data_IF_604522741903
#
_entry.id   IF_604522741903
#
_cell.length_a   1.000
_cell.length_b   1.000
_cell.length_c   1.000
_cell.angle_alpha   90.00
_cell.angle_beta   90.00
_cell.angle_gamma   90.00
#
_symmetry.space_group_name_H-M   'P 1'
#
loop_
_entity.id
_entity.type
_entity.pdbx_description
1 polymer ?
#
# COMPACT_ATOMS: atom_id res chain seq x y z
N UNK A 1 1.46 57.77 16.41
CA UNK A 1 2.93 56.81 16.58
C UNK A 1 2.64 55.91 15.67
N UNK A 2 3.31 55.64 14.76
CA UNK A 2 3.71 54.56 13.64
C UNK A 2 4.30 53.35 14.28
N UNK A 3 3.82 52.41 14.73
CA UNK A 3 4.34 50.60 14.82
C UNK A 3 5.13 50.76 13.62
N UNK A 4 6.59 50.83 13.89
CA UNK A 4 7.57 50.40 12.88
C UNK A 4 7.42 49.02 12.57
N UNK A 5 6.80 47.61 12.24
CA UNK A 5 6.94 46.63 11.58
C UNK A 5 8.38 46.08 11.37
N UNK A 6 8.76 45.53 12.08
CA UNK A 6 9.84 45.17 12.69
C UNK A 6 10.43 44.01 11.30
N UNK A 7 10.93 44.51 9.82
CA UNK A 7 11.09 43.41 8.76
C UNK A 7 12.21 42.62 9.16
N UNK A 8 11.59 41.10 9.28
CA UNK A 8 12.51 40.08 9.02
C UNK A 8 13.86 40.44 8.38
N UNK A 9 14.51 40.28 8.88
CA UNK A 9 16.30 40.10 8.21
C UNK A 9 16.42 38.98 7.93
N UNK A 10 15.66 38.22 7.01
CA UNK A 10 15.83 37.04 6.62
C UNK A 10 16.75 36.61 5.60
N UNK A 11 17.76 35.75 5.63
CA UNK A 11 18.89 36.14 4.64
C UNK A 11 18.53 35.65 2.97
N UNK A 12 18.28 36.13 1.88
CA UNK A 12 17.45 36.71 1.05
C UNK A 12 18.41 35.65 -0.05
N UNK A 13 19.44 35.31 0.04
CA UNK A 13 20.49 34.35 -0.68
C UNK A 13 20.20 32.75 -0.01
N UNK A 14 19.37 32.42 1.01
CA UNK A 14 19.89 31.31 1.46
C UNK A 14 18.51 29.88 0.66
N UNK A 15 17.54 30.71 0.07
CA UNK A 15 16.90 29.73 -1.27
C UNK A 15 17.24 30.64 -2.43
N UNK A 16 17.15 29.27 -3.65
CA UNK A 16 17.24 29.89 -4.73
C UNK A 16 16.07 30.49 -4.86
N UNK A 17 16.01 31.57 -6.24
CA UNK A 17 14.75 32.01 -6.82
C UNK A 17 13.80 30.98 -7.07
N UNK A 18 12.65 31.16 -7.07
CA UNK A 18 11.35 30.20 -8.11
C UNK A 18 12.28 30.12 -9.68
N UNK A 19 12.80 31.24 -10.36
CA UNK A 19 13.15 30.99 -11.73
C UNK A 19 14.25 30.15 -12.12
N UNK A 20 15.49 30.05 -10.86
CA UNK A 20 16.35 28.98 -11.11
C UNK A 20 16.20 27.86 -10.90
N UNK A 21 14.98 27.68 -9.94
CA UNK A 21 14.44 26.18 -9.59
C UNK A 21 13.63 25.33 -10.71
N UNK A 22 12.78 26.71 -11.52
CA UNK A 22 12.08 26.36 -12.69
C UNK A 22 12.96 25.93 -13.99
N UNK A 23 14.15 26.50 -14.16
CA UNK A 23 15.13 26.49 -15.17
C UNK A 23 15.57 24.88 -15.12
N UNK A 24 16.01 24.44 -13.84
CA UNK A 24 16.15 22.98 -13.45
C UNK A 24 15.65 22.12 -13.68
N UNK A 25 14.05 22.74 -13.22
CA UNK A 25 12.93 21.69 -13.50
C UNK A 25 12.60 21.16 -14.63
N UNK A 26 13.62 21.78 -15.88
CA UNK A 26 13.00 21.62 -17.55
C UNK A 26 13.86 20.85 -17.69
N UNK A 27 15.21 20.31 -17.18
CA UNK A 27 16.32 19.85 -17.48
C UNK A 27 16.15 17.93 -16.66
N UNK A 28 15.07 18.18 -16.05
CA UNK A 28 14.22 16.88 -15.57
C UNK A 28 12.76 15.87 -16.55
N UNK A 29 12.39 17.01 -17.18
CA UNK A 29 11.72 16.37 -18.26
C UNK A 29 12.08 15.87 -19.28
N UNK A 30 11.50 14.66 -20.17
CA UNK A 30 11.92 14.46 -21.19
C UNK A 30 11.70 14.69 -22.33
N UNK A 31 11.78 14.85 -23.38
CA UNK A 31 12.28 15.73 -24.68
C UNK A 31 10.63 15.65 -25.18
N UNK A 32 9.78 17.41 -25.40
CA UNK A 32 8.74 16.99 -25.69
C UNK A 32 7.72 16.70 -26.53
N UNK A 33 8.29 15.88 -27.62
CA UNK A 33 8.14 14.90 -28.26
C UNK A 33 7.58 13.41 -28.15
N UNK A 34 8.33 13.38 -26.67
CA UNK A 34 8.30 12.04 -25.85
C UNK A 34 6.78 11.66 -25.41
N UNK A 35 5.74 12.91 -25.30
CA UNK A 35 4.73 12.32 -24.27
C UNK A 35 3.78 13.19 -24.81
N UNK A 36 2.36 12.71 -24.32
CA UNK A 36 1.38 13.26 -25.10
C UNK A 36 0.80 13.41 -23.40
N UNK A 37 0.21 14.54 -23.43
CA UNK A 37 -0.72 15.01 -22.63
C UNK A 37 -2.16 15.44 -23.19
N UNK A 38 -3.46 14.99 -22.59
CA UNK A 38 -5.03 15.19 -22.64
C UNK A 38 -5.73 15.27 -21.88
N UNK A 39 -6.76 15.92 -21.94
CA UNK A 39 -7.64 15.89 -20.38
C UNK A 39 -8.07 15.06 -19.74
N UNK A 40 -7.92 13.21 -20.41
CA UNK A 40 -8.19 12.44 -19.36
C UNK A 40 -7.16 11.26 -19.34
N UNK A 41 -5.50 11.20 -20.31
CA UNK A 41 -4.33 10.25 -20.20
C UNK A 41 -3.32 11.09 -20.34
N UNK A 42 -2.19 10.96 -19.78
CA UNK A 42 -0.95 11.41 -20.01
C UNK A 42 -0.30 10.19 -20.20
N UNK A 43 0.87 9.83 -21.47
CA UNK A 43 1.47 8.88 -21.79
C UNK A 43 2.66 9.61 -22.00
N UNK A 44 3.68 8.45 -22.51
CA UNK A 44 5.23 9.06 -22.90
C UNK A 44 5.96 7.82 -23.19
N UNK A 45 6.73 7.91 -24.50
CA UNK A 45 7.59 6.62 -24.59
C UNK A 45 8.11 6.00 -23.47
N UNK A 46 8.28 4.80 -23.84
CA UNK A 46 8.70 3.95 -22.39
C UNK A 46 10.96 4.11 -22.94
N UNK A 47 11.43 4.02 -24.16
CA UNK A 47 12.21 4.17 -24.20
C UNK A 47 12.69 5.18 -23.75
N UNK A 48 12.05 6.79 -24.18
CA UNK A 48 12.80 8.19 -24.07
C UNK A 48 12.58 8.31 -22.30
N UNK A 49 11.77 7.41 -21.65
CA UNK A 49 11.91 7.63 -20.63
C UNK A 49 12.81 7.57 -19.97
N UNK A 50 13.10 5.79 -20.08
CA UNK A 50 14.55 5.28 -20.11
C UNK A 50 15.74 5.85 -20.37
N UNK A 51 15.82 6.11 -21.28
CA UNK A 51 17.21 7.01 -22.32
C UNK A 51 16.93 8.17 -20.99
N UNK A 52 16.41 8.78 -20.93
CA UNK A 52 16.53 10.06 -19.97
C UNK A 52 16.95 9.83 -18.29
N UNK A 53 16.15 8.55 -17.66
CA UNK A 53 16.59 7.94 -16.50
C UNK A 53 17.93 7.54 -16.63
N UNK A 54 18.96 6.93 -17.32
CA UNK A 54 19.95 6.48 -17.55
C UNK A 54 20.83 7.78 -17.54
N UNK A 55 20.34 8.69 -18.48
CA UNK A 55 21.54 10.02 -18.51
C UNK A 55 21.62 10.86 -16.58
N UNK A 56 20.38 10.77 -16.51
CA UNK A 56 19.99 11.26 -14.96
C UNK A 56 20.81 10.49 -13.86
N UNK A 57 21.01 8.80 -13.81
CA UNK A 57 21.89 8.62 -13.39
C UNK A 57 23.62 8.58 -13.61
N UNK A 58 23.57 8.50 -15.19
CA UNK A 58 25.40 8.54 -15.28
C UNK A 58 25.88 9.89 -14.99
N UNK A 59 24.99 11.10 -14.85
CA UNK A 59 25.68 12.69 -14.51
C UNK A 59 25.96 12.34 -12.74
N UNK A 60 25.00 11.59 -12.04
CA UNK A 60 25.33 11.66 -10.58
C UNK A 60 26.11 10.54 -10.20
N UNK A 61 26.90 9.22 -11.24
CA UNK A 61 27.20 8.07 -10.63
C UNK A 61 28.92 8.79 -11.73
N UNK A 62 28.86 10.12 -12.32
CA UNK A 62 29.97 9.89 -12.96
C UNK A 62 31.33 9.90 -12.18
N UNK A 63 31.82 10.48 -11.33
CA UNK A 63 32.95 9.74 -10.60
C UNK A 63 32.97 8.26 -10.41
N UNK A 64 31.94 7.58 -10.21
CA UNK A 64 31.88 6.15 -9.90
C UNK A 64 32.75 5.53 -11.57
N UNK A 65 31.99 5.97 -12.24
CA UNK A 65 31.74 5.47 -14.01
C UNK A 65 33.30 5.69 -14.21
N UNK A 66 33.90 6.97 -13.87
CA UNK A 66 35.37 7.60 -14.23
C UNK A 66 36.15 6.37 -14.04
N UNK A 67 36.12 5.75 -12.48
CA UNK A 67 36.82 4.66 -12.13
C UNK A 67 36.68 3.23 -12.90
N UNK A 68 35.76 2.71 -13.65
CA UNK A 68 35.69 1.65 -14.08
C UNK A 68 36.76 2.02 -15.80
N UNK A 69 37.27 0.35 -15.95
CA UNK A 69 37.74 0.15 -16.97
C UNK A 69 36.65 0.23 -18.31
N UNK A 70 37.04 -0.27 -19.29
CA UNK A 70 36.55 0.07 -20.65
C UNK A 70 36.00 -1.52 -20.84
N UNK A 71 36.31 -2.24 -20.24
CA UNK A 71 35.44 -3.81 -20.45
C UNK A 71 34.36 -3.66 -19.63
N UNK A 72 35.03 -3.07 -18.17
CA UNK A 72 33.88 -3.31 -17.05
C UNK A 72 32.42 -2.31 -18.01
N UNK A 73 32.57 -1.20 -18.42
CA UNK A 73 31.68 -0.09 -18.97
C UNK A 73 30.51 -0.82 -19.78
N UNK A 74 31.20 -1.71 -20.21
CA UNK A 74 30.74 -2.54 -21.73
C UNK A 74 29.84 -3.25 -21.27
N UNK A 75 29.97 -3.90 -20.41
CA UNK A 75 29.03 -5.12 -19.30
C UNK A 75 27.89 -4.38 -17.99
N UNK A 76 27.87 -2.68 -17.96
CA UNK A 76 26.57 -2.48 -16.97
C UNK A 76 25.54 -2.54 -17.79
N UNK A 77 24.72 -3.16 -16.92
CA UNK A 77 23.10 -3.80 -17.02
C UNK A 77 22.25 -3.32 -16.24
N UNK A 78 21.59 -2.32 -16.41
CA UNK A 78 20.80 -1.61 -15.79
C UNK A 78 19.27 -2.38 -15.50
N UNK A 79 18.89 -3.33 -14.43
CA UNK A 79 18.01 -3.64 -14.00
C UNK A 79 17.06 -2.44 -13.64
N UNK A 80 15.07 -2.58 -14.23
CA UNK A 80 14.60 -1.98 -14.44
C UNK A 80 13.44 -2.90 -13.38
N UNK A 81 12.97 -2.70 -12.44
CA UNK A 81 11.69 -2.76 -11.82
C UNK A 81 10.42 -2.13 -12.12
N UNK A 82 9.88 -2.37 -12.98
CA UNK A 82 8.66 -1.66 -13.60
C UNK A 82 7.27 -2.21 -12.76
N UNK A 83 6.90 -1.56 -12.14
CA UNK A 83 5.38 -2.13 -11.45
C UNK A 83 4.33 -1.80 -11.99
N UNK A 84 3.87 -2.26 -12.95
CA UNK A 84 2.26 -2.41 -13.73
C UNK A 84 1.40 -2.46 -12.79
N UNK A 85 0.29 -1.74 -12.48
CA UNK A 85 -1.08 -2.18 -12.11
C UNK A 85 -1.95 -2.83 -13.48
N UNK A 86 -2.50 -4.04 -13.27
CA UNK A 86 -3.92 -4.05 -13.92
C UNK A 86 -5.42 -3.78 -13.12
N UNK A 87 -6.11 -3.79 -13.54
CA UNK A 87 -7.32 -3.70 -12.94
C UNK A 87 -7.69 -5.32 -12.93
N UNK A 88 -6.34 -6.14 -12.05
CA UNK A 88 -6.84 -7.27 -12.00
C UNK A 88 -7.59 -8.36 -10.98
N UNK A 89 -8.78 -8.57 -10.91
CA UNK A 89 -9.97 -8.80 -10.28
C UNK A 89 -9.42 -10.02 -9.34
N UNK A 90 -9.08 -10.16 -7.88
CA UNK A 90 -8.64 -10.50 -6.51
C UNK A 90 -9.10 -12.22 -7.09
N UNK A 91 -8.61 -13.23 -6.56
CA UNK A 91 -9.30 -14.34 -7.19
C UNK A 91 -9.21 -15.57 -6.08
N UNK A 92 -10.11 -16.01 -5.32
CA UNK A 92 -10.18 -16.72 -4.02
C UNK A 92 -9.15 -17.88 -3.71
N UNK A 93 -8.00 -17.82 -4.61
CA UNK A 93 -6.87 -18.64 -4.82
C UNK A 93 -5.66 -18.06 -4.95
N UNK A 94 -4.51 -18.41 -4.07
CA UNK A 94 -3.25 -17.75 -4.13
C UNK A 94 -2.64 -18.08 -5.65
N UNK A 95 -2.35 -16.74 -6.11
CA UNK A 95 -1.86 -17.23 -7.81
C UNK A 95 -0.74 -17.80 -7.54
N UNK A 96 0.27 -17.88 -6.37
CA UNK A 96 1.87 -18.63 -6.49
C UNK A 96 1.17 -19.93 -6.73
N UNK A 97 0.82 -20.42 -5.26
CA UNK A 97 0.82 -21.81 -5.27
C UNK A 97 -0.96 -22.63 -5.28
N UNK A 98 -1.79 -21.98 -6.37
CA UNK A 98 -3.11 -21.74 -6.56
C UNK A 98 -4.28 -22.54 -5.48
N UNK A 99 -3.29 -22.79 -3.88
CA UNK A 99 -4.36 -23.48 -2.70
C UNK A 99 -5.02 -22.15 -2.92
N UNK A 100 -6.20 -23.32 -2.56
CA UNK A 100 -7.83 -22.44 -1.60
C UNK A 100 -7.41 -22.22 -0.41
N UNK A 101 -8.60 -21.50 0.65
CA UNK A 101 -8.06 -21.32 1.63
C UNK A 101 -8.39 -21.93 3.07
N UNK A 102 -9.32 -22.68 2.43
CA UNK A 102 -9.32 -24.30 2.79
C UNK A 102 -8.01 -24.86 3.02
N UNK A 103 -7.09 -25.17 2.28
CA UNK A 103 -6.05 -25.90 2.47
C UNK A 103 -5.10 -25.08 2.66
N UNK A 104 -4.70 -23.99 2.48
CA UNK A 104 -3.84 -23.09 3.19
C UNK A 104 -3.48 -22.87 4.55
N UNK A 105 -4.23 -23.38 5.45
CA UNK A 105 -4.35 -23.56 7.18
C UNK A 105 -3.91 -25.06 7.16
N UNK A 106 -3.74 -25.91 5.87
CA UNK A 106 -2.56 -27.46 6.75
C UNK A 106 -1.17 -27.11 6.22
N UNK A 107 -0.46 -26.57 6.86
CA UNK A 107 0.82 -26.17 6.86
C UNK A 107 1.80 -27.67 6.43
N UNK A 108 1.10 -28.96 6.30
CA UNK A 108 1.80 -30.45 5.96
C UNK A 108 1.52 -30.22 4.71
N UNK A 109 0.96 -29.99 3.83
CA UNK A 109 0.77 -29.65 2.58
C UNK A 109 1.42 -28.71 1.70
N UNK A 110 2.44 -29.19 0.96
CA UNK A 110 3.14 -28.02 0.12
C UNK A 110 2.75 -28.54 -1.17
N UNK A 111 2.58 -27.71 -1.92
CA UNK A 111 2.26 -27.65 -3.37
C UNK A 111 2.72 -26.86 -4.31
N UNK A 112 3.59 -27.16 -5.59
CA UNK A 112 4.06 -26.59 -6.53
C UNK A 112 4.47 -24.99 -6.68
N UNK A 113 4.91 -24.57 -6.87
CA UNK A 113 5.12 -23.48 -6.93
C UNK A 113 5.15 -23.16 -8.85
N UNK A 114 3.61 -22.25 -9.11
CA UNK A 114 3.56 -21.60 -10.57
C UNK A 114 4.93 -20.88 -10.54
N UNK A 115 5.67 -20.90 -11.49
CA UNK A 115 7.10 -19.83 -11.96
C UNK A 115 6.49 -18.72 -12.73
N UNK A 116 5.38 -19.00 -13.41
CA UNK A 116 4.88 -17.68 -14.24
C UNK A 116 4.44 -16.62 -13.45
N UNK A 117 4.10 -17.40 -11.96
CA UNK A 117 2.90 -16.13 -11.57
C UNK A 117 4.40 -15.31 -10.72
N UNK A 118 5.87 -15.57 -10.21
CA UNK A 118 6.54 -14.87 -10.01
C UNK A 118 6.65 -13.58 -10.15
N UNK A 119 6.75 -13.39 -11.64
CA UNK A 119 6.70 -12.09 -12.23
C UNK A 119 5.71 -11.01 -11.52
N UNK A 120 4.91 -11.22 -11.15
CA UNK A 120 3.59 -10.11 -10.23
C UNK A 120 4.22 -9.87 -9.42
N UNK A 121 5.27 -10.42 -8.30
CA UNK A 121 5.38 -9.66 -7.27
C UNK A 121 4.79 -9.69 -6.04
N UNK A 122 4.76 -9.48 -4.52
CA UNK A 122 3.74 -9.21 -4.08
C UNK A 122 3.32 -7.74 -4.35
N UNK A 123 2.02 -7.75 -3.81
CA UNK A 123 1.93 -5.56 -3.81
C UNK A 123 1.71 -5.72 -2.45
N UNK A 124 2.90 -4.62 -1.73
CA UNK A 124 2.62 -4.41 -0.77
C UNK A 124 1.15 -3.59 -0.43
N UNK A 125 0.57 -3.16 -0.78
CA UNK A 125 -0.37 -2.10 -0.97
C UNK A 125 -1.70 -3.50 -0.76
N UNK A 126 -1.65 -4.01 -1.86
CA UNK A 126 -3.04 -4.72 -1.04
C UNK A 126 -2.65 -5.92 -0.02
N UNK A 127 -1.59 -6.66 -0.03
CA UNK A 127 -1.10 -7.69 1.69
C UNK A 127 -1.47 -6.28 2.42
N UNK A 128 -1.41 -5.40 2.59
CA UNK A 128 -1.92 -4.78 3.80
C UNK A 128 -3.50 -4.50 3.87
N UNK A 129 -4.49 -4.57 2.53
CA UNK A 129 -5.80 -4.13 2.17
C UNK A 129 -6.24 -5.49 2.90
N UNK A 130 -6.03 -6.46 2.36
CA UNK A 130 -5.45 -7.80 2.91
C UNK A 130 -5.66 -8.52 4.68
N UNK A 131 -4.41 -7.95 4.94
CA UNK A 131 -4.37 -7.74 6.75
C UNK A 131 -5.56 -7.02 6.99
N UNK A 132 -5.74 -5.86 7.15
CA UNK A 132 -6.63 -4.79 7.19
C UNK A 132 -7.99 -5.10 7.03
N UNK A 133 -8.28 -5.93 6.31
CA UNK A 133 -10.03 -6.76 6.28
C UNK A 133 -10.52 -7.97 6.61
N UNK A 134 -9.08 -8.92 7.00
CA UNK A 134 -8.54 -9.82 7.66
C UNK A 134 -9.15 -9.32 9.02
N UNK A 135 -8.58 -8.61 10.18
CA UNK A 135 -8.65 -7.75 10.82
C UNK A 135 -9.85 -7.53 11.62
N UNK A 136 -10.49 -7.11 10.35
CA UNK A 136 -12.14 -6.39 10.98
C UNK A 136 -12.76 -7.18 10.91
N UNK A 137 -12.68 -8.81 10.02
CA UNK A 137 -13.59 -9.57 9.97
C UNK A 137 -13.23 -10.45 11.16
N UNK A 138 -11.79 -10.19 11.81
CA UNK A 138 -11.68 -11.25 12.75
C UNK A 138 -12.70 -10.15 14.11
N UNK A 139 -12.93 -9.24 14.30
CA UNK A 139 -13.19 -8.48 15.15
C UNK A 139 -14.82 -8.21 15.32
N UNK A 140 -15.40 -8.44 14.17
CA UNK A 140 -16.95 -8.67 13.78
C UNK A 140 -16.95 -10.48 14.32
N UNK A 141 -16.42 -11.27 14.06
CA UNK A 141 -17.07 -12.34 14.82
C UNK A 141 -16.40 -13.11 15.82
N UNK A 142 -15.41 -12.11 16.16
CA UNK A 142 -15.23 -12.41 18.14
C UNK A 142 -16.63 -12.77 19.18
N UNK A 143 -17.49 -12.18 18.90
CA UNK A 143 -18.71 -12.82 19.70
C UNK A 143 -19.29 -14.28 19.55
N UNK A 144 -19.07 -14.80 18.08
CA UNK A 144 -19.65 -15.55 17.48
C UNK A 144 -18.65 -17.08 18.12
N UNK A 145 -17.18 -16.98 17.26
CA UNK A 145 -16.54 -17.60 17.04
C UNK A 145 -16.08 -18.40 16.00
N UNK A 146 -16.99 -18.28 14.83
CA UNK A 146 -17.11 -19.09 13.71
C UNK A 146 -17.14 -18.63 12.31
N UNK A 147 -16.27 -19.03 11.71
CA UNK A 147 -15.89 -18.45 10.25
C UNK A 147 -17.15 -18.38 9.81
N UNK A 148 -18.40 -19.31 9.27
CA UNK A 148 -19.78 -19.20 8.42
C UNK A 148 -20.57 -19.25 9.32
N UNK A 149 -21.38 -18.29 9.25
CA UNK A 149 -22.61 -17.53 9.57
C UNK A 149 -23.85 -17.96 9.07
N UNK A 150 -24.42 -18.84 9.48
CA UNK A 150 -25.22 -19.58 9.03
C UNK A 150 -26.66 -19.72 9.18
N UNK A 151 -26.73 -19.48 10.74
CA UNK A 151 -27.92 -18.73 11.66
C UNK A 151 -28.01 -17.53 11.76
N UNK A 152 -29.62 -17.17 11.79
CA UNK A 152 -29.47 -15.43 11.61
C UNK A 152 -29.47 -15.04 12.61
N UNK A 153 -29.22 -15.66 14.21
CA UNK A 153 -29.31 -14.90 15.46
C UNK A 153 -27.61 -14.66 15.41
N UNK A 154 -26.85 -15.65 14.76
CA UNK A 154 -25.09 -15.52 14.90
C UNK A 154 -24.92 -14.03 14.02
N UNK A 155 -25.78 -13.94 12.31
CA UNK A 155 -25.58 -12.52 11.37
C UNK A 155 -25.95 -11.39 12.21
N UNK A 156 -26.61 -11.04 13.29
CA UNK A 156 -27.74 -10.27 13.62
C UNK A 156 -26.27 -10.07 14.56
N UNK A 157 -25.51 -10.53 15.60
CA UNK A 157 -24.19 -10.34 16.72
C UNK A 157 -23.58 -9.49 15.89
N UNK A 158 -23.03 -9.90 14.61
CA UNK A 158 -21.94 -9.72 14.10
C UNK A 158 -22.32 -8.73 13.18
N UNK A 159 -23.52 -8.46 12.51
CA UNK A 159 -23.76 -7.09 11.89
C UNK A 159 -23.78 -5.90 13.35
N UNK A 160 -24.42 -6.04 14.05
CA UNK A 160 -24.36 -5.30 15.45
C UNK A 160 -22.80 -4.55 15.77
N UNK A 161 -22.10 -6.08 15.53
CA UNK A 161 -20.75 -5.88 16.73
C UNK A 161 -19.45 -4.89 15.35
N UNK A 162 -19.97 -5.08 13.88
CA UNK A 162 -19.88 -4.26 12.51
C UNK A 162 -19.84 -2.85 13.08
N UNK A 163 -21.32 -2.58 13.02
CA UNK A 163 -21.75 -1.16 13.46
C UNK A 163 -21.22 -0.72 14.34
N UNK A 164 -20.92 -1.24 15.29
CA UNK A 164 -20.37 -0.81 16.33
C UNK A 164 -18.45 0.17 16.66
N UNK A 165 -18.08 -0.89 15.83
CA UNK A 165 -17.09 -1.20 15.27
C UNK A 165 -16.72 0.49 13.93
N UNK A 166 -17.28 0.54 13.26
CA UNK A 166 -17.22 0.89 11.66
C UNK A 166 -17.61 2.71 12.64
N UNK A 167 -18.67 2.23 13.58
CA UNK A 167 -19.04 4.44 14.08
C UNK A 167 -17.96 4.28 14.95
N UNK A 168 -17.05 3.47 15.45
CA UNK A 168 -15.84 4.14 16.66
C UNK A 168 -14.71 4.67 15.86
N UNK A 169 -14.51 3.97 14.66
CA UNK A 169 -13.35 4.48 13.37
C UNK A 169 -13.66 5.85 12.64
N UNK A 170 -15.04 5.69 12.78
CA UNK A 170 -15.57 7.06 12.33
C UNK A 170 -15.26 8.55 13.10
N UNK A 171 -15.61 7.89 14.73
CA UNK A 171 -15.71 8.82 15.52
C UNK A 171 -14.39 9.57 15.76
N UNK A 172 -13.55 8.36 16.62
CA UNK A 172 -12.67 8.64 17.16
C UNK A 172 -11.16 9.24 15.82
N UNK A 173 -11.51 8.35 14.56
CA UNK A 173 -10.42 8.34 13.45
C UNK A 173 -10.55 9.43 12.45
N UNK A 174 -11.88 9.65 12.43
CA UNK A 174 -12.46 10.18 11.15
C UNK A 174 -12.55 9.29 9.56
N UNK A 175 -12.44 7.94 10.09
CA UNK A 175 -11.98 7.04 8.93
C UNK A 175 -14.01 6.35 8.87
N UNK A 176 -13.92 5.85 7.54
CA UNK A 176 -15.15 5.36 6.70
C UNK A 176 -14.49 4.13 6.63
N UNK A 177 -14.38 3.06 7.47
CA UNK A 177 -14.19 1.75 6.96
C UNK A 177 -15.10 0.50 6.56
N UNK A 178 -14.80 -0.51 5.93
CA UNK A 178 -15.81 -1.43 5.52
C UNK A 178 -17.02 -1.14 4.74
N UNK A 179 -17.40 0.28 4.11
CA UNK A 179 -18.59 0.63 2.93
C UNK A 179 -18.48 -0.31 2.12
N UNK A 180 -19.85 -0.38 1.61
CA UNK A 180 -20.12 -0.89 0.39
C UNK A 180 -20.21 1.04 -0.67
N UNK A 181 -19.07 0.38 -1.76
CA UNK A 181 -19.32 1.66 -2.35
C UNK A 181 -19.73 1.08 -4.18
N UNK A 182 -20.44 2.31 -4.54
CA UNK A 182 -21.01 1.78 -5.94
C UNK A 182 -20.21 1.44 -6.91
N UNK A 183 -19.95 0.02 -7.54
CA UNK A 183 -19.00 0.35 -8.28
C UNK A 183 -17.71 -0.20 -8.26
N UNK A 184 -17.51 0.08 -7.00
CA UNK A 184 -16.21 -0.98 -6.29
C UNK A 184 -16.43 -2.02 -5.22
N UNK A 185 -15.58 -2.44 -4.46
CA UNK A 185 -15.88 -3.38 -3.36
C UNK A 185 -16.25 -2.34 -2.54
N UNK A 186 -15.29 -1.87 -1.64
CA UNK A 186 -15.59 -1.22 -0.43
C UNK A 186 -15.01 -0.04 0.02
N UNK A 187 -14.82 0.83 1.01
CA UNK A 187 -14.15 2.16 1.18
C UNK A 187 -12.79 1.83 1.91
N UNK A 188 -12.43 0.49 1.86
CA UNK A 188 -10.62 0.54 2.27
C UNK A 188 -10.09 0.52 1.04
N UNK A 189 -9.61 2.28 0.79
CA UNK A 189 -8.89 2.44 -0.17
C UNK A 189 -7.34 2.55 0.29
N UNK A 190 -6.37 2.88 -0.51
CA UNK A 190 -4.94 3.64 -0.07
C UNK A 190 -4.99 4.74 0.93
N UNK A 191 -5.74 5.56 0.82
CA UNK A 191 -6.00 7.10 1.77
C UNK A 191 -6.05 6.13 3.28
N UNK A 192 -7.08 5.25 3.09
CA UNK A 192 -7.70 4.93 4.70
C UNK A 192 -6.64 3.97 5.33
N UNK A 193 -5.40 3.35 4.58
CA UNK A 193 -4.73 2.51 5.76
C UNK A 193 -3.46 3.42 5.39
N UNK A 194 -3.26 4.72 4.78
CA UNK A 194 -2.04 5.50 4.82
C UNK A 194 -2.71 6.31 6.27
N UNK A 195 -3.77 6.44 6.24
CA UNK A 195 -4.31 7.38 7.77
C UNK A 195 -3.80 6.05 8.94
N UNK A 196 -4.51 5.06 8.36
CA UNK A 196 -3.90 4.10 9.69
C UNK A 196 -2.60 3.70 9.89
N UNK A 197 -1.96 3.45 8.81
CA UNK A 197 -0.54 3.55 9.19
C UNK A 197 0.64 4.57 10.01
N UNK A 198 0.02 5.38 9.99
CA UNK A 198 0.44 6.72 10.98
C UNK A 198 0.00 7.09 12.16
N UNK A 199 -1.37 5.86 12.47
CA UNK A 199 -1.74 6.13 13.63
C UNK A 199 -0.88 4.67 14.86
N UNK A 200 -0.59 5.52 16.17
CA UNK A 200 0.01 4.29 17.02
C UNK A 200 -0.56 2.97 17.03
N UNK A 201 0.12 2.21 17.15
CA UNK A 201 -0.56 0.91 17.44
C UNK A 201 -1.47 0.92 18.49
N UNK A 202 -1.05 1.70 19.57
CA UNK A 202 -2.29 1.63 20.50
C UNK A 202 -3.66 2.70 20.41
N UNK A 203 -4.15 3.75 19.19
CA UNK A 203 -5.27 3.75 18.63
C UNK A 203 -5.71 2.65 18.14
N UNK A 204 -5.05 2.15 17.87
CA UNK A 204 -6.04 0.61 16.62
C UNK A 204 -6.08 -0.18 17.38
N UNK A 205 -5.47 -0.48 18.75
CA UNK A 205 -5.61 -1.34 19.59
C UNK A 205 -6.89 -0.73 20.63
N UNK A 206 -6.66 0.41 21.16
CA UNK A 206 -7.60 1.04 21.45
C UNK A 206 -9.08 1.20 20.81
N UNK A 207 -9.26 0.94 19.44
CA UNK A 207 -10.35 1.39 18.69
C UNK A 207 -11.04 0.21 18.26
N UNK A 208 -10.36 -1.21 18.35
CA UNK A 208 -10.63 -2.39 18.01
C UNK A 208 -10.73 -3.62 19.41
N UNK A 209 -10.09 -2.85 20.05
CA UNK A 209 -9.77 -3.91 21.32
C UNK A 209 -10.43 -2.96 22.61
N UNK A 210 -11.15 -2.17 23.21
CA UNK A 210 -11.72 -1.68 23.81
C UNK A 210 -12.41 -2.13 24.83
N UNK A 211 -12.65 -3.70 24.92
CA UNK A 211 -13.92 -4.39 25.41
C UNK A 211 -13.26 -6.08 25.68
N UNK A 212 -12.00 -5.75 25.59
CA UNK A 212 -11.60 -7.55 25.53
C UNK A 212 -10.01 -7.69 26.41
N UNK A 213 -9.73 -7.61 27.47
CA UNK A 213 -7.96 -7.70 28.04
C UNK A 213 -7.53 -9.09 27.35
N UNK A 214 -7.82 -9.87 26.88
CA UNK A 214 -7.66 -11.11 26.08
C UNK A 214 -7.05 -11.00 24.64
N UNK A 215 -6.92 -10.05 24.00
CA UNK A 215 -6.43 -10.04 22.75
C UNK A 215 -4.57 -9.26 22.55
N UNK A 216 -4.21 -8.51 23.86
CA UNK A 216 -2.87 -8.48 23.48
C UNK A 216 -2.30 -9.79 23.82
N UNK A 217 -2.76 -10.98 24.07
CA UNK A 217 -2.35 -12.30 24.20
C UNK A 217 -2.00 -12.97 22.46
N UNK A 218 -3.34 -12.52 22.11
CA UNK A 218 -3.88 -13.35 20.98
C UNK A 218 -2.71 -13.35 19.77
N UNK A 219 -2.38 -11.83 19.96
CA UNK A 219 -1.42 -11.22 19.21
C UNK A 219 0.12 -12.06 19.11
N UNK A 220 0.36 -12.35 20.56
CA UNK A 220 1.46 -13.14 20.13
C UNK A 220 1.57 -14.32 20.06
N UNK A 221 0.31 -15.05 19.73
CA UNK A 221 -0.21 -16.19 19.55
C UNK A 221 -0.71 -16.24 18.11
N UNK A 222 -0.23 -16.72 16.88
CA UNK A 222 -0.53 -17.02 15.32
C UNK A 222 -1.12 -18.60 15.48
N UNK A 223 -1.12 -19.21 16.35
CA UNK A 223 -1.42 -20.51 16.47
C UNK A 223 -3.28 -20.91 17.11
N UNK A 224 -3.63 -19.88 17.70
CA UNK A 224 -4.56 -19.87 18.41
C UNK A 224 -5.97 -20.04 18.11
N UNK A 225 -6.28 -19.04 16.71
CA UNK A 225 -7.44 -19.57 16.55
C UNK A 225 -8.03 -20.19 14.92
N UNK A 226 -8.55 -21.37 15.35
CA UNK A 226 -8.06 -22.57 14.46
C UNK A 226 -9.35 -22.39 13.71
N UNK A 227 -10.55 -21.83 13.94
CA UNK A 227 -11.79 -21.43 13.35
C UNK A 227 -11.54 -20.45 12.20
N UNK A 228 -10.80 -19.72 11.92
CA UNK A 228 -10.60 -18.71 11.30
C UNK A 228 -9.77 -19.57 9.77
N UNK A 229 -10.27 -19.30 9.24
CA UNK A 229 -9.68 -19.10 7.39
C UNK A 229 -8.68 -17.92 7.06
N UNK A 230 -7.43 -18.14 7.39
CA UNK A 230 -6.31 -16.75 6.86
C UNK A 230 -6.50 -15.91 5.49
N UNK A 231 -7.18 -14.90 5.16
CA UNK A 231 -6.90 -13.90 3.90
C UNK A 231 -5.71 -14.73 3.16
N UNK A 232 -6.50 -14.89 1.86
CA UNK A 232 -5.49 -15.27 0.55
C UNK A 232 -5.01 -13.64 0.31
N UNK A 233 -3.74 -14.04 -0.22
CA UNK A 233 -3.33 -12.86 -1.03
C UNK A 233 -3.47 -12.45 -2.37
#
# INVERSE_FOLDING_TARGET
MADQGNSTSSNKKFYPRYTTLQKTKRDCYSVQESFRITATCAESNFQDVSNHTVSRLLLHLSEVIQHLNSEERNTLTLMYNLQWRTDTKSTMRGYICGTTSKEFNDLSKRKDINEDSLQFGLSTLHARIRLFEGLLHVAYKLPVKKWQLRNKNDKQIVQQKKFEIQEEFRTQLGLIVDVPKAGFDNSNDGNTKTVEMLLPADTLTEAVLSNDENLAEAAEESSDEPWMSSPDE
#
